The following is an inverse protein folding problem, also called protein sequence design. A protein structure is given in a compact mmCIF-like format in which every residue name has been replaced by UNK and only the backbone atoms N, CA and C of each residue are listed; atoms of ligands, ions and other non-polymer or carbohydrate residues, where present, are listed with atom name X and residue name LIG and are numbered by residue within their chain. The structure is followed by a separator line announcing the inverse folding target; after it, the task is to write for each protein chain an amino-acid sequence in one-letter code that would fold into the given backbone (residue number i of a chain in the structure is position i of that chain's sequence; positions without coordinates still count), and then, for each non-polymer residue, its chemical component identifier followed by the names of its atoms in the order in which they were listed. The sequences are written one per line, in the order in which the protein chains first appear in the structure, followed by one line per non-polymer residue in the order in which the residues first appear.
data_IF_281068784325
#
_entry.id   IF_281068784325
#
_cell.length_a   1.000
_cell.length_b   1.000
_cell.length_c   1.000
_cell.angle_alpha   90.00
_cell.angle_beta   90.00
_cell.angle_gamma   90.00
#
_symmetry.space_group_name_H-M   'P 1'
#
loop_
_entity.id
_entity.type
_entity.pdbx_description
1 polymer ?
#
# COMPACT_ATOMS: atom_id res chain seq x y z
N UNK A 1 18.18 3.56 -16.44
CA UNK A 1 17.74 2.85 -15.63
C UNK A 1 16.15 1.78 -15.58
N UNK A 2 15.91 0.99 -15.35
CA UNK A 2 14.50 0.18 -15.16
C UNK A 2 13.45 0.62 -14.35
N UNK A 3 12.64 1.20 -14.01
CA UNK A 3 11.27 1.52 -13.60
C UNK A 3 10.33 0.45 -13.41
N UNK A 4 10.21 -0.76 -12.59
CA UNK A 4 8.99 -1.55 -12.27
C UNK A 4 8.30 -1.37 -11.32
N UNK A 5 7.32 -0.95 -11.98
CA UNK A 5 5.69 -0.26 -11.83
C UNK A 5 5.05 -1.60 -10.64
N UNK A 6 4.36 -1.54 -9.49
CA UNK A 6 3.61 -1.79 -8.83
C UNK A 6 2.74 -1.65 -7.97
N UNK A 7 1.97 -2.26 -7.61
CA UNK A 7 0.67 -1.82 -6.34
C UNK A 7 1.61 -2.84 -5.01
N UNK A 8 1.73 -1.83 -4.16
CA UNK A 8 1.60 -2.36 -2.51
C UNK A 8 0.60 -3.95 -2.39
N UNK A 9 -0.30 -3.76 -2.86
CA UNK A 9 -1.61 -4.63 -2.79
C UNK A 9 -1.08 -5.72 -3.75
N UNK A 10 -0.01 -5.93 -4.42
CA UNK A 10 0.28 -6.72 -5.17
C UNK A 10 1.38 -7.58 -4.40
N UNK A 11 2.13 -6.87 -3.68
CA UNK A 11 2.97 -7.19 -2.85
C UNK A 11 2.51 -8.12 -1.59
N UNK A 12 1.70 -7.23 -0.24
CA UNK A 12 0.93 -6.97 0.46
C UNK A 12 -0.67 -6.85 0.55
N UNK A 13 -0.98 -8.59 0.90
CA UNK A 13 -2.70 -8.57 0.42
C UNK A 13 -3.28 -7.80 1.94
N UNK A 14 -4.21 -6.82 1.66
CA UNK A 14 -5.16 -6.66 2.53
C UNK A 14 -6.23 -7.23 2.89
N UNK A 15 -6.04 -7.63 4.32
CA UNK A 15 -7.24 -8.75 5.22
C UNK A 15 -8.42 -8.05 5.43
N UNK A 16 -9.21 -7.58 4.47
CA UNK A 16 -10.38 -6.98 4.89
C UNK A 16 -11.13 -7.75 5.74
N UNK A 17 -11.37 -9.30 5.62
CA UNK A 17 -12.19 -9.92 7.04
C UNK A 17 -11.86 -10.37 7.85
N UNK A 18 -10.48 -9.55 8.41
CA UNK A 18 -9.43 -9.53 9.88
C UNK A 18 -9.99 -8.24 9.87
N UNK A 19 -9.85 -6.91 9.59
CA UNK A 19 -10.43 -5.87 10.00
C UNK A 19 -12.46 -5.65 10.27
N UNK A 20 -12.84 -6.45 9.56
CA UNK A 20 -14.59 -6.77 9.91
C UNK A 20 -15.10 -7.59 10.85
N UNK A 21 -14.02 -8.80 11.47
CA UNK A 21 -14.11 -9.60 12.33
C UNK A 21 -13.48 -8.39 13.62
N UNK A 22 -12.48 -7.86 13.50
CA UNK A 22 -11.85 -7.18 14.97
C UNK A 22 -12.68 -5.75 15.49
N UNK A 23 -13.25 -5.48 13.93
CA UNK A 23 -14.90 -4.16 14.70
C UNK A 23 -15.91 -4.93 15.26
N UNK A 24 -16.38 -6.30 14.70
CA UNK A 24 -17.37 -7.22 15.37
C UNK A 24 -17.57 -7.56 16.55
N UNK A 25 -15.91 -7.90 16.72
CA UNK A 25 -15.77 -8.40 18.10
C UNK A 25 -15.62 -7.54 19.11
N UNK A 26 -15.07 -5.95 18.73
CA UNK A 26 -15.44 -4.92 19.46
C UNK A 26 -16.54 -4.51 19.90
N UNK A 27 -17.23 -4.44 18.90
CA UNK A 27 -18.91 -3.96 19.11
C UNK A 27 -19.75 -5.56 19.84
N UNK A 28 -19.46 -6.35 20.00
CA UNK A 28 -20.23 -7.70 20.54
C UNK A 28 -19.20 -7.41 22.22
N UNK A 29 -18.16 -7.10 22.26
CA UNK A 29 -17.37 -6.64 23.61
C UNK A 29 -17.86 -5.47 24.56
N UNK A 30 -17.86 -4.63 23.57
CA UNK A 30 -18.97 -3.20 24.19
C UNK A 30 -20.64 -3.34 24.76
N UNK A 31 -20.99 -4.25 24.65
CA UNK A 31 -22.48 -4.56 25.03
C UNK A 31 -22.26 -5.52 25.99
N UNK A 32 -21.30 -6.19 26.52
CA UNK A 32 -21.53 -6.90 27.23
C UNK A 32 -20.86 -6.55 28.42
N UNK A 33 -19.91 -5.44 28.50
CA UNK A 33 -19.65 -4.33 29.26
C UNK A 33 -20.73 -3.51 29.52
N UNK A 34 -21.57 -2.92 28.99
CA UNK A 34 -22.52 -1.67 29.63
C UNK A 34 -23.53 -2.20 30.07
N UNK A 35 -24.14 -3.96 29.95
CA UNK A 35 -25.05 -4.29 31.10
C UNK A 35 -26.50 -3.10 30.62
N UNK A 36 -26.71 -2.85 29.48
CA UNK A 36 -27.66 -2.19 28.92
C UNK A 36 -28.87 -3.53 29.22
N UNK A 37 -29.46 -3.36 30.37
CA UNK A 37 -31.15 -4.16 30.78
C UNK A 37 -31.87 -2.88 29.76
N UNK A 38 -31.98 -3.44 28.27
CA UNK A 38 -32.64 -2.51 26.96
C UNK A 38 -33.43 -3.43 26.56
N UNK A 39 -34.97 -3.05 27.10
CA UNK A 39 -36.05 -3.55 25.93
C UNK A 39 -35.80 -4.35 24.73
N UNK A 40 -35.98 -5.43 24.68
CA UNK A 40 -36.55 -5.82 23.62
C UNK A 40 -37.01 -5.68 22.22
N UNK A 41 -37.22 -4.11 21.56
CA UNK A 41 -37.54 -3.27 20.29
C UNK A 41 -36.51 -2.20 19.96
N UNK A 42 -35.30 -3.13 18.74
CA UNK A 42 -35.12 -2.31 17.74
C UNK A 42 -33.46 -1.30 17.77
N UNK A 43 -32.62 -2.38 18.85
CA UNK A 43 -31.14 -2.21 18.58
C UNK A 43 -30.62 -2.99 17.35
N UNK A 44 -30.67 -2.26 16.16
CA UNK A 44 -29.63 -2.96 15.52
C UNK A 44 -28.08 -2.86 15.59
N UNK A 45 -27.94 -4.38 15.55
CA UNK A 45 -26.71 -4.96 15.98
C UNK A 45 -25.51 -4.52 14.40
N UNK A 46 -24.69 -3.46 14.99
CA UNK A 46 -23.81 -3.40 13.90
C UNK A 46 -22.53 -4.17 13.67
N UNK A 47 -22.70 -4.70 12.64
CA UNK A 47 -22.06 -5.33 11.73
C UNK A 47 -20.56 -4.87 11.75
N UNK A 48 -19.02 -6.10 11.02
CA UNK A 48 -18.39 -5.67 10.68
C UNK A 48 -18.16 -5.36 9.03
N UNK A 49 -19.38 -5.12 8.79
CA UNK A 49 -19.81 -5.10 7.14
C UNK A 49 -19.99 -3.48 7.62
N UNK A 50 -20.83 -3.36 8.20
CA UNK A 50 -21.66 -2.35 8.27
C UNK A 50 -20.46 -1.32 8.47
N UNK A 51 -19.54 -1.18 9.44
CA UNK A 51 -18.71 -0.62 9.76
C UNK A 51 -17.48 -0.60 8.19
N UNK A 52 -17.35 -1.38 7.56
CA UNK A 52 -16.45 -1.45 6.56
C UNK A 52 -17.46 -0.66 5.30
N UNK A 53 -18.45 -0.59 5.50
CA UNK A 53 -19.33 0.15 4.19
C UNK A 53 -19.34 1.86 4.67
N UNK A 54 -19.26 2.23 6.24
CA UNK A 54 -19.06 3.64 6.33
C UNK A 54 -17.43 3.78 6.21
N UNK A 55 -16.78 3.29 6.45
CA UNK A 55 -15.23 3.47 5.90
C UNK A 55 -14.93 3.24 4.71
N UNK A 56 -15.60 2.75 3.84
CA UNK A 56 -15.39 2.51 2.19
C UNK A 56 -15.37 4.40 1.76
N UNK A 57 -16.70 4.60 2.31
CA UNK A 57 -17.19 5.68 1.98
C UNK A 57 -16.71 7.59 2.31
N UNK A 58 -16.08 6.89 3.55
CA UNK A 58 -15.10 7.64 4.25
C UNK A 58 -13.71 7.94 4.29
N UNK A 59 -13.15 6.91 3.18
CA UNK A 59 -11.34 6.63 3.48
C UNK A 59 -10.79 7.58 2.04
N UNK A 60 -11.12 8.20 1.36
CA UNK A 60 -10.70 8.87 0.64
C UNK A 60 -9.89 9.88 1.28
N UNK A 61 -10.50 10.97 1.92
CA UNK A 61 -9.54 12.09 2.43
C UNK A 61 -8.53 11.62 3.39
N UNK A 62 -8.89 10.45 4.05
CA UNK A 62 -7.54 9.53 4.74
C UNK A 62 -6.36 9.06 4.33
N UNK A 63 -6.80 8.87 2.66
CA UNK A 63 -5.55 8.08 1.83
C UNK A 63 -4.85 9.10 0.98
N UNK A 64 -5.56 10.40 1.01
CA UNK A 64 -4.58 11.28 0.21
C UNK A 64 -3.97 12.58 1.57
N UNK A 65 -4.42 11.93 2.24
CA UNK A 65 -3.36 12.60 3.66
C UNK A 65 -4.28 14.01 3.97
N UNK A 66 -5.19 14.39 3.42
CA UNK A 66 -6.34 15.14 3.86
C UNK A 66 -6.45 15.15 5.43
N UNK A 67 -6.55 14.04 5.65
CA UNK A 67 -7.24 13.58 7.35
C UNK A 67 -6.43 13.25 8.05
N UNK A 68 -6.04 12.75 9.06
CA UNK A 68 -5.30 11.88 10.32
C UNK A 68 -6.31 10.62 10.61
N UNK A 69 -5.69 9.39 11.29
CA UNK A 69 -6.39 8.48 11.25
C UNK A 69 -7.45 9.05 12.75
N UNK A 70 -6.63 9.72 13.35
CA UNK A 70 -7.37 9.91 14.67
C UNK A 70 -8.61 10.92 14.77
N UNK A 71 -8.77 12.14 13.44
CA UNK A 71 -9.84 12.54 13.30
C UNK A 71 -10.86 11.24 12.72
N UNK A 72 -10.58 10.72 11.85
CA UNK A 72 -11.34 9.44 11.53
C UNK A 72 -11.68 8.93 12.42
N UNK A 73 -11.11 7.99 13.27
CA UNK A 73 -11.30 7.72 14.74
C UNK A 73 -12.83 8.30 15.54
N UNK A 74 -12.59 9.94 15.42
CA UNK A 74 -13.52 10.97 16.16
C UNK A 74 -14.29 10.70 15.11
N UNK A 75 -14.46 10.75 13.90
CA UNK A 75 -15.74 10.89 13.16
C UNK A 75 -16.43 8.96 13.23
N UNK A 76 -15.25 8.04 13.10
CA UNK A 76 -16.16 6.84 13.33
C UNK A 76 -16.99 6.94 14.63
N UNK A 77 -16.58 6.92 16.16
CA UNK A 77 -17.31 7.30 16.92
C UNK A 77 -18.53 8.14 17.29
N UNK A 78 -18.33 9.21 16.46
CA UNK A 78 -19.72 10.21 16.57
C UNK A 78 -20.50 9.55 15.57
N UNK A 79 -20.32 8.70 14.32
CA UNK A 79 -21.08 8.18 13.76
C UNK A 79 -22.03 6.72 14.13
N UNK A 80 -20.86 6.44 14.91
CA UNK A 80 -21.50 4.54 15.49
C UNK A 80 -22.17 4.57 17.17
N UNK A 81 -22.12 5.92 17.52
CA UNK A 81 -22.31 6.70 18.79
C UNK A 81 -21.35 5.87 19.77
N UNK A 82 -20.39 5.68 19.51
CA UNK A 82 -19.64 4.32 20.67
C UNK A 82 -17.71 5.56 20.61
N UNK A 83 -17.39 5.09 21.94
CA UNK A 83 -16.47 5.65 22.61
C UNK A 83 -15.22 5.09 22.63
N UNK A 84 -14.70 4.69 21.10
CA UNK A 84 -13.79 3.48 20.85
C UNK A 84 -12.70 4.27 21.49
N UNK A 85 -11.64 3.57 22.05
CA UNK A 85 -10.42 4.66 22.13
C UNK A 85 -9.62 5.01 20.53
N UNK A 86 -8.69 5.80 20.62
CA UNK A 86 -7.60 5.75 19.08
C UNK A 86 -6.77 4.24 19.18
N UNK A 87 -6.51 3.87 20.46
CA UNK A 87 -5.21 3.16 19.92
C UNK A 87 -6.09 1.49 20.04
N UNK A 88 -7.52 1.36 20.63
CA UNK A 88 -8.31 0.57 19.72
C UNK A 88 -8.75 0.22 18.40
N UNK A 89 -9.08 1.41 18.25
CA UNK A 89 -9.03 1.72 16.67
C UNK A 89 -8.14 1.80 15.61
N UNK A 90 -6.96 2.16 16.21
CA UNK A 90 -5.84 1.92 15.11
C UNK A 90 -5.50 0.43 15.07
N UNK A 91 -5.38 -0.37 16.71
CA UNK A 91 -4.98 -1.80 16.16
C UNK A 91 -5.94 -2.33 15.24
N UNK A 92 -7.22 -2.50 15.49
CA UNK A 92 -8.10 -2.78 14.56
C UNK A 92 -7.93 -2.64 13.42
N UNK A 93 -8.02 -1.41 12.72
CA UNK A 93 -7.99 -0.68 11.49
C UNK A 93 -6.25 -1.36 11.04
N UNK A 94 -5.40 -1.16 11.78
CA UNK A 94 -4.02 -1.94 11.33
C UNK A 94 -4.07 -3.35 11.06
N UNK A 95 -5.17 -3.62 11.43
CA UNK A 95 -5.01 -5.75 11.19
C UNK A 95 -5.21 -5.92 10.23
N UNK A 96 -5.50 -5.14 9.33
CA UNK A 96 -5.58 -6.10 7.91
C UNK A 96 -4.56 -6.07 7.11
N UNK A 97 -3.61 -5.32 7.40
CA UNK A 97 -2.03 -4.80 6.72
C UNK A 97 -1.10 -5.91 7.05
N UNK A 98 -1.56 -6.83 8.39
CA UNK A 98 -0.54 -7.87 9.30
C UNK A 98 -0.11 -8.29 8.02
N UNK A 99 1.39 -8.34 7.90
CA UNK A 99 1.89 -9.50 6.59
C UNK A 99 1.84 -10.92 6.91
N UNK A 100 1.70 -11.57 5.99
CA UNK A 100 1.89 -12.99 5.90
C UNK A 100 3.25 -13.60 5.77
N UNK A 101 3.95 -15.05 6.20
CA UNK A 101 4.53 -15.24 5.45
C UNK A 101 5.06 -15.57 4.10
N UNK A 102 4.00 -15.71 3.42
CA UNK A 102 4.03 -15.49 1.74
C UNK A 102 4.42 -14.41 1.03
N UNK A 103 3.52 -13.29 1.96
CA UNK A 103 4.22 -11.74 1.49
C UNK A 103 5.38 -11.14 1.74
N UNK A 104 5.68 -12.09 2.95
CA UNK A 104 7.26 -11.42 3.74
C UNK A 104 8.56 -12.11 2.46
N UNK A 105 8.33 -13.67 2.48
CA UNK A 105 9.20 -14.51 1.31
C UNK A 105 8.84 -13.73 -0.20
N UNK A 106 7.92 -13.37 -0.68
CA UNK A 106 7.72 -12.69 -1.89
C UNK A 106 8.50 -11.32 -1.66
N UNK A 107 8.71 -10.49 -1.18
CA UNK A 107 9.15 -9.77 -0.69
C UNK A 107 10.75 -9.88 -0.80
N UNK A 108 10.95 -10.53 0.29
CA UNK A 108 12.67 -10.95 -0.26
C UNK A 108 13.06 -11.27 -1.13
N UNK A 109 12.36 -12.17 -1.91
CA UNK A 109 13.24 -13.11 -3.18
C UNK A 109 13.06 -11.61 -3.99
N UNK A 110 11.77 -10.55 -4.07
CA UNK A 110 12.73 -9.49 -5.00
C UNK A 110 13.44 -8.58 -4.99
N UNK A 111 13.81 -8.70 -3.25
CA UNK A 111 15.27 -7.96 -2.77
C UNK A 111 16.55 -8.31 -3.10
N UNK A 112 16.36 -9.74 -2.86
CA UNK A 112 17.48 -10.64 -3.26
C UNK A 112 17.79 -10.25 -4.77
N UNK A 113 16.33 -10.02 -5.60
CA UNK A 113 16.66 -10.17 -6.91
C UNK A 113 17.13 -8.26 -7.31
N UNK A 114 16.99 -7.52 -6.18
CA UNK A 114 17.41 -5.96 -6.60
C UNK A 114 18.70 -5.91 -6.33
N UNK A 115 19.20 -6.88 -5.21
CA UNK A 115 20.74 -6.53 -4.69
C UNK A 115 21.72 -7.40 -5.79
N UNK A 116 21.19 -8.03 -6.76
CA UNK A 116 21.84 -8.29 -8.20
C UNK A 116 21.68 -7.62 -9.02
N UNK A 117 20.94 -6.64 -9.27
CA UNK A 117 20.37 -5.91 -10.30
C UNK A 117 20.32 -4.23 -9.95
N UNK A 118 21.58 -3.72 -9.42
CA UNK A 118 21.58 -1.95 -9.46
C UNK A 118 20.73 -1.17 -9.59
N UNK A 119 20.83 -1.21 -11.49
CA UNK A 119 20.02 -0.39 -12.42
C UNK A 119 18.51 -0.87 -12.16
N UNK A 120 18.04 -1.55 -11.56
CA UNK A 120 16.36 -1.66 -10.77
C UNK A 120 16.06 -1.47 -10.05
N UNK A 121 14.86 -0.21 -10.28
CA UNK A 121 14.15 0.05 -9.01
C UNK A 121 12.99 -0.17 -9.55
N UNK A 122 12.24 -0.77 -8.25
CA UNK A 122 10.46 -0.85 -7.58
C UNK A 122 10.04 0.19 -7.50
N UNK A 123 9.24 0.61 -7.90
CA UNK A 123 8.06 1.65 -7.41
C UNK A 123 6.73 1.26 -7.01
N UNK A 124 6.25 1.20 -5.85
CA UNK A 124 5.30 0.25 -5.41
C UNK A 124 3.91 2.07 -5.02
N UNK A 125 3.14 2.10 -6.44
CA UNK A 125 2.49 2.63 -6.42
C UNK A 125 1.28 2.65 -5.47
N UNK A 126 0.62 3.37 -4.44
CA UNK A 126 -0.22 3.01 -3.25
C UNK A 126 -1.99 3.69 -2.81
N UNK A 127 -2.78 3.33 -3.36
CA UNK A 127 -3.88 4.50 -2.44
C UNK A 127 -3.79 3.65 -0.61
N UNK A 128 -3.18 4.36 -0.34
CA UNK A 128 -2.40 3.92 1.65
C UNK A 128 -2.53 5.17 2.83
N UNK A 129 -2.60 4.91 3.53
CA UNK A 129 -2.29 6.36 4.73
C UNK A 129 -1.29 5.71 5.67
N UNK A 130 -1.11 6.71 6.26
CA UNK A 130 0.27 6.84 7.06
C UNK A 130 0.25 5.75 8.07
N UNK A 131 -0.58 5.60 8.68
CA UNK A 131 -0.62 4.27 10.23
C UNK A 131 -0.46 2.56 9.07
N UNK A 132 -1.40 2.45 7.90
CA UNK A 132 -1.05 1.34 7.34
C UNK A 132 0.25 0.98 7.10
N UNK A 133 0.88 2.59 6.36
CA UNK A 133 1.85 2.23 5.70
C UNK A 133 3.22 1.56 6.65
N UNK A 134 3.32 2.88 7.67
CA UNK A 134 4.27 2.82 8.95
C UNK A 134 4.26 1.41 9.39
N UNK A 135 2.83 0.79 9.89
CA UNK A 135 3.01 -0.49 10.05
C UNK A 135 3.28 -1.40 9.38
N UNK A 136 3.02 -1.48 8.14
CA UNK A 136 4.03 -2.27 7.32
C UNK A 136 4.99 -2.22 6.55
N UNK A 137 6.07 -1.34 7.03
CA UNK A 137 7.03 -0.71 7.11
C UNK A 137 7.70 -1.54 8.34
N UNK A 138 7.23 -1.13 9.74
CA UNK A 138 7.80 -1.91 10.61
C UNK A 138 7.58 -3.24 10.84
N UNK A 139 6.81 -4.38 10.18
CA UNK A 139 6.99 -5.64 9.58
C UNK A 139 7.99 -5.91 8.84
N UNK A 140 8.14 -5.26 7.47
CA UNK A 140 9.29 -5.53 6.82
C UNK A 140 10.49 -5.13 7.28
N UNK A 141 10.74 -3.84 7.95
CA UNK A 141 12.46 -3.81 8.44
C UNK A 141 12.51 -4.94 9.63
N UNK A 142 11.66 -5.82 10.32
CA UNK A 142 12.12 -6.65 11.38
C UNK A 142 12.28 -8.15 10.63
N UNK A 143 11.93 -8.33 9.34
CA UNK A 143 11.63 -9.19 8.68
C UNK A 143 13.21 -9.65 7.35
N UNK A 144 13.26 -8.27 6.72
CA UNK A 144 14.20 -8.46 5.79
C UNK A 144 15.54 -7.40 5.99
N UNK A 145 16.57 -8.12 6.66
CA UNK A 145 17.32 -7.27 6.97
C UNK A 145 18.25 -6.65 5.41
N UNK A 146 18.89 -5.42 5.51
CA UNK A 146 18.83 -4.39 4.43
C UNK A 146 18.00 -3.85 3.58
N UNK A 147 16.76 -4.12 4.41
CA UNK A 147 15.23 -4.06 3.34
C UNK A 147 14.81 -2.79 3.86
N UNK A 148 15.70 -1.67 4.16
CA UNK A 148 15.04 -0.75 4.12
C UNK A 148 14.34 -0.09 2.76
N UNK A 149 13.48 0.61 3.15
CA UNK A 149 12.63 1.19 1.80
C UNK A 149 12.37 2.56 2.19
N UNK A 150 12.04 3.12 0.61
CA UNK A 150 12.41 4.44 1.16
C UNK A 150 10.78 5.02 0.87
N UNK A 151 10.18 6.19 1.41
CA UNK A 151 9.00 7.14 0.85
C UNK A 151 9.57 7.71 -0.09
N UNK A 152 8.92 7.86 -0.97
CA UNK A 152 9.02 9.09 -1.92
C UNK A 152 8.06 10.13 -1.37
N UNK A 153 8.65 11.27 -0.87
CA UNK A 153 8.42 12.35 -0.41
C UNK A 153 8.90 13.76 -0.54
N UNK A 154 7.74 14.48 -0.25
CA UNK A 154 8.01 16.55 -0.09
C UNK A 154 8.33 16.63 1.59
N UNK A 155 8.19 15.70 2.27
CA UNK A 155 7.77 16.14 3.81
C UNK A 155 9.40 15.45 4.49
N UNK A 156 9.75 14.41 3.97
CA UNK A 156 10.78 13.52 4.57
C UNK A 156 12.18 13.47 3.68
N UNK A 157 12.96 13.83 4.18
CA UNK A 157 14.65 13.48 3.13
C UNK A 157 14.52 11.87 3.21
N UNK A 158 14.39 11.11 1.75
CA UNK A 158 14.57 10.08 1.73
C UNK A 158 15.95 9.55 0.54
N UNK A 159 16.54 8.53 0.71
CA UNK A 159 17.69 8.69 -0.46
C UNK A 159 16.87 7.65 -1.73
N UNK A 160 17.53 8.60 -2.77
CA UNK A 160 17.38 7.89 -4.01
C UNK A 160 18.11 6.84 -4.32
N UNK A 161 19.37 6.16 -3.19
CA UNK A 161 19.90 5.12 -4.10
C UNK A 161 19.24 3.79 -3.69
N UNK A 162 18.07 3.82 -2.83
CA UNK A 162 17.10 2.88 -2.55
C UNK A 162 16.44 1.75 -3.68
N UNK A 163 16.60 1.12 -3.83
CA UNK A 163 15.87 0.24 -5.02
C UNK A 163 14.68 -0.15 -4.54
N UNK A 164 13.98 -0.11 -3.40
CA UNK A 164 12.54 -0.48 -3.41
C UNK A 164 12.01 0.78 -2.63
N UNK A 165 10.67 1.61 -3.56
CA UNK A 165 10.35 3.22 -3.16
C UNK A 165 9.07 2.85 -3.45
N UNK A 166 8.24 3.35 -2.21
CA UNK A 166 7.16 3.90 -1.72
C UNK A 166 6.34 4.91 -2.61
N UNK A 167 5.36 5.18 -3.38
CA UNK A 167 4.73 6.01 -3.72
C UNK A 167 3.58 6.41 -3.52
N UNK A 168 3.31 6.44 -2.16
CA UNK A 168 1.78 6.54 -1.98
C UNK A 168 0.64 7.50 -1.80
N UNK A 169 -0.65 7.61 -2.45
CA UNK A 169 -1.16 8.35 -2.48
C UNK A 169 -1.38 9.88 -1.50
N UNK A 170 -1.16 9.40 -0.17
CA UNK A 170 -0.61 10.67 1.26
C UNK A 170 0.22 11.27 0.72
N UNK A 171 1.43 11.02 0.51
CA UNK A 171 2.78 11.72 0.29
C UNK A 171 2.42 12.66 -1.74
N UNK A 172 1.76 11.98 -2.37
CA UNK A 172 1.36 12.48 -3.82
C UNK A 172 0.15 13.38 -3.87
N UNK A 173 -0.43 13.55 -3.02
CA UNK A 173 -1.95 13.97 -2.74
C UNK A 173 -3.06 13.74 -3.91
N UNK A 174 -2.69 12.59 -4.72
CA UNK A 174 -3.44 12.14 -5.99
C UNK A 174 -4.28 11.26 -5.87
N UNK A 175 -5.82 11.17 -6.49
CA UNK A 175 -6.18 9.91 -6.02
C UNK A 175 -6.33 8.78 -7.24
N UNK A 176 -5.74 8.87 -8.73
CA UNK A 176 -4.86 7.88 -9.05
C UNK A 176 -3.66 7.80 -9.47
N UNK A 177 -3.48 6.20 -9.48
CA UNK A 177 -2.30 5.45 -9.57
C UNK A 177 -1.53 6.22 -10.95
N UNK A 178 -1.95 6.81 -12.03
CA UNK A 178 -1.04 7.57 -13.09
C UNK A 178 -0.62 8.54 -12.38
N UNK A 179 -1.39 9.51 -11.58
CA UNK A 179 -0.86 10.87 -10.87
C UNK A 179 -0.18 10.40 -10.43
N UNK A 180 0.08 9.47 -9.40
CA UNK A 180 1.26 8.98 -8.63
C UNK A 180 2.08 8.49 -8.71
N UNK A 181 1.89 7.27 -9.83
CA UNK A 181 3.67 7.13 -10.66
C UNK A 181 3.72 8.54 -11.39
N UNK A 182 3.21 9.52 -11.91
CA UNK A 182 3.90 10.82 -12.41
C UNK A 182 4.47 11.62 -11.05
N UNK A 183 4.03 11.77 -10.23
CA UNK A 183 4.83 12.38 -9.50
C UNK A 183 5.77 11.54 -8.80
N UNK A 184 6.16 10.33 -8.71
CA UNK A 184 7.03 9.41 -8.51
C UNK A 184 8.28 9.54 -9.42
N UNK A 185 7.98 9.23 -10.56
CA UNK A 185 9.02 9.53 -11.76
C UNK A 185 9.38 11.17 -11.71
N UNK A 186 8.59 11.92 -11.46
CA UNK A 186 9.28 13.73 -11.58
C UNK A 186 10.37 13.52 -10.54
N UNK A 187 10.20 12.99 -9.39
CA UNK A 187 11.20 12.84 -8.16
C UNK A 187 12.07 12.18 -8.16
N UNK A 188 12.17 10.96 -8.66
CA UNK A 188 13.27 10.14 -9.18
C UNK A 188 13.98 10.90 -10.89
N UNK A 189 13.57 11.69 -11.54
CA UNK A 189 14.45 12.40 -12.58
C UNK A 189 14.44 12.04 -13.37
N UNK A 190 13.42 10.85 -13.66
CA UNK A 190 13.27 9.95 -14.65
C UNK A 190 13.52 10.41 -16.03
N UNK A 191 14.54 10.14 -16.67
CA UNK A 191 14.88 10.61 -18.35
C UNK A 191 13.70 10.14 -19.67
N UNK A 192 14.46 10.34 -20.36
CA UNK A 192 13.48 9.17 -21.90
C UNK A 192 14.16 8.19 -22.09
N UNK A 193 15.37 8.18 -21.60
CA UNK A 193 16.34 6.78 -21.88
C UNK A 193 15.88 5.71 -20.92
N UNK A 194 15.14 6.43 -19.62
CA UNK A 194 14.96 4.78 -18.47
C UNK A 194 13.18 4.30 -19.47
N UNK A 195 13.84 2.97 -18.90
CA UNK A 195 12.41 2.13 -19.33
C UNK A 195 11.34 1.88 -17.99
N UNK A 196 10.35 2.38 -18.01
CA UNK A 196 9.32 2.15 -17.13
C UNK A 196 8.11 1.13 -17.49
N UNK A 197 8.09 0.34 -16.68
CA UNK A 197 7.63 -1.22 -16.98
C UNK A 197 6.30 -1.39 -15.72
N UNK A 198 5.42 -1.60 -16.39
CA UNK A 198 4.08 -1.22 -15.17
C UNK A 198 3.57 -2.60 -15.32
N UNK A 199 3.68 -3.26 -14.07
CA UNK A 199 2.85 -4.67 -13.95
C UNK A 199 1.26 -4.33 -12.92
N UNK A 200 1.14 -2.99 -13.00
CA UNK A 200 -0.12 -2.79 -12.40
C UNK A 200 -1.26 -1.90 -13.39
N UNK A 201 -1.67 -3.02 -12.67
CA UNK A 201 -3.26 -3.06 -14.21
C UNK A 201 -4.26 -1.77 -14.45
N UNK A 202 -4.00 -0.96 -13.44
CA UNK A 202 -4.89 0.65 -13.48
C UNK A 202 -4.10 1.51 -14.00
N UNK A 203 -2.61 0.98 -14.67
CA UNK A 203 -1.48 2.08 -15.06
C UNK A 203 -1.16 1.37 -16.38
N UNK A 204 -1.90 0.77 -17.46
CA UNK A 204 -1.83 0.25 -18.36
C UNK A 204 -1.31 1.33 -19.91
N UNK A 205 -1.17 2.94 -19.82
CA UNK A 205 -1.00 3.67 -20.62
C UNK A 205 -0.16 4.19 -19.60
N UNK A 206 0.73 5.19 -20.18
CA UNK A 206 1.64 5.92 -19.47
C UNK A 206 2.07 6.95 -20.00
N UNK A 207 2.74 8.59 -20.41
CA UNK A 207 3.02 9.36 -21.21
C UNK A 207 4.40 9.43 -20.89
N UNK A 208 5.19 8.31 -21.43
CA UNK A 208 6.61 8.04 -21.74
C UNK A 208 7.47 7.58 -22.21
N UNK A 209 8.14 7.74 -23.24
CA UNK A 209 8.70 7.36 -24.24
C UNK A 209 8.98 5.46 -23.91
N UNK A 210 9.87 5.03 -22.82
CA UNK A 210 10.01 4.02 -22.06
C UNK A 210 9.40 3.21 -22.01
N UNK A 211 7.95 3.72 -21.46
CA UNK A 211 6.65 3.17 -21.06
C UNK A 211 6.04 1.46 -21.80
N UNK A 212 5.98 1.17 -20.54
CA UNK A 212 5.55 -0.82 -21.60
C UNK A 212 4.47 -1.03 -20.14
N UNK A 213 3.44 -1.46 -20.69
CA UNK A 213 2.90 -2.40 -19.65
C UNK A 213 2.82 -4.09 -19.79
N UNK A 214 3.08 -4.80 -18.91
CA UNK A 214 3.27 -6.24 -18.69
C UNK A 214 1.74 -6.60 -17.92
N UNK A 215 1.19 -7.58 -17.89
CA UNK A 215 0.06 -8.53 -16.85
C UNK A 215 1.51 -9.13 -16.23
N UNK A 216 1.02 -9.10 -15.08
CA UNK A 216 2.14 -10.17 -14.19
C UNK A 216 1.61 -11.55 -13.61
N UNK A 217 -0.12 -11.91 -14.56
CA UNK A 217 -0.70 -12.54 -14.04
C UNK A 217 -0.34 -13.21 -13.04
N UNK A 218 -0.68 -14.23 -12.31
CA UNK A 218 -0.89 -14.83 -10.65
C UNK A 218 0.60 -14.68 -10.04
N UNK A 219 1.14 -15.26 -10.82
CA UNK A 219 2.72 -15.30 -10.29
C UNK A 219 3.93 -14.20 -10.63
N UNK A 220 4.22 -13.41 -9.25
CA UNK A 220 4.21 -12.35 -9.31
C UNK A 220 5.94 -12.64 -9.43
N UNK A 221 6.40 -13.32 -8.92
CA UNK A 221 7.65 -13.69 -9.46
C UNK A 221 7.96 -13.70 -11.00
N UNK A 222 7.59 -13.84 -11.57
CA UNK A 222 7.87 -14.34 -13.16
C UNK A 222 8.44 -13.20 -13.74
N UNK A 223 7.71 -11.78 -12.89
CA UNK A 223 8.16 -10.45 -13.69
C UNK A 223 9.59 -10.62 -13.71
N UNK A 224 10.36 -10.71 -12.63
CA UNK A 224 11.84 -10.57 -12.58
C UNK A 224 12.21 -11.33 -13.56
N UNK A 225 11.73 -12.33 -14.20
CA UNK A 225 12.69 -12.64 -15.71
C UNK A 225 12.47 -11.89 -16.69
N UNK A 226 11.02 -11.05 -17.04
CA UNK A 226 10.62 -10.04 -17.98
C UNK A 226 11.82 -9.10 -18.11
N UNK A 227 11.89 -8.56 -16.65
CA UNK A 227 12.77 -7.34 -16.11
C UNK A 227 14.40 -7.88 -16.74
N UNK A 228 14.67 -8.92 -16.64
CA UNK A 228 15.75 -9.18 -17.25
C UNK A 228 15.92 -9.03 -18.72
N UNK A 229 15.29 -9.98 -18.93
CA UNK A 229 14.61 -9.92 -20.88
C UNK A 229 14.68 -8.48 -21.05
N UNK A 230 14.65 -7.22 -20.62
CA UNK A 230 14.87 -6.01 -21.20
C UNK A 230 15.96 -5.55 -20.67
N UNK A 231 17.12 -5.59 -20.42
CA UNK A 231 18.04 -5.39 -20.36
C UNK A 231 19.06 -6.17 -21.31
N UNK A 232 18.84 -7.29 -21.71
CA UNK A 232 19.16 -8.12 -22.55
C UNK A 232 19.22 -7.41 -24.04
N UNK A 233 18.22 -6.65 -24.33
CA UNK A 233 17.81 -5.72 -25.55
C UNK A 233 18.36 -4.62 -25.28
N UNK A 234 18.34 -4.47 -24.33
CA UNK A 234 19.46 -2.79 -24.45
C UNK A 234 21.04 -2.81 -24.80
N UNK A 235 21.51 -4.29 -24.52
CA UNK A 235 22.54 -4.20 -24.48
C UNK A 235 23.59 -4.00 -26.37
N UNK A 236 22.67 -5.03 -26.88
CA UNK A 236 21.86 -5.35 -28.45
C UNK A 236 22.61 -3.87 -29.15
N UNK A 237 21.86 -2.53 -28.81
CA UNK A 237 21.73 -1.85 -29.55
C UNK A 237 22.62 -0.74 -28.95
N UNK A 238 23.68 -1.00 -28.60
CA UNK A 238 25.11 -0.23 -28.30
C UNK A 238 26.07 -0.71 -29.09
N UNK A 239 25.76 -2.27 -29.17
CA UNK A 239 26.85 -2.93 -30.10
C UNK A 239 27.08 -2.71 -31.60
N UNK A 240 26.89 -1.77 -32.34
CA UNK A 240 27.00 -1.44 -33.86
C UNK A 240 27.38 -0.05 -33.78
#
# INVERSE_FOLDING_TARGET
MIIAVFSLGQFVSSKLEVLKAGFQDWFAAERKTEKKEVSAEGEKTVTGEDVWKWMAANLAPLRVGKMTLKQFCDQFNEHFKVNMTFSEFSKIFNSMCTLDQASLERVAKFKEFLDKHEHVKIVLVSHTNYPHLHYILSQLKKSIPGGEAAIISDETQWSEDETILFAPSMSSKCTEHPDTLKYALKKLKTTEDDLVVSFLNTIQKFEHPGFSYVDPGKDLEKVMETVEGLQSKNTVVYSV
#
